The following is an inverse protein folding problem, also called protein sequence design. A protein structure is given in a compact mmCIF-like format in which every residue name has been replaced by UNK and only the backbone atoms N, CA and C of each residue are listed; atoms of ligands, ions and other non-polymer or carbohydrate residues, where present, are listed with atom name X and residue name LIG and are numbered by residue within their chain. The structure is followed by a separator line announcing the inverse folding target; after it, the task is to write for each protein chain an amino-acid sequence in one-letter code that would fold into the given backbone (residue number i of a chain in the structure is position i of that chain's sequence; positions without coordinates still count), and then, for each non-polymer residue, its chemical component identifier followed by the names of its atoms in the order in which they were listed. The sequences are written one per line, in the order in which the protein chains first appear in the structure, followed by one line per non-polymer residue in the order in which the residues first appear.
data_IF_974464871365
#
_entry.id   IF_974464871365
#
_cell.length_a   1.000
_cell.length_b   1.000
_cell.length_c   1.000
_cell.angle_alpha   90.00
_cell.angle_beta   90.00
_cell.angle_gamma   90.00
#
_symmetry.space_group_name_H-M   'P 1'
#
loop_
_entity.id
_entity.type
_entity.pdbx_description
1 polymer ?
#
# COMPACT_ATOMS: atom_id res chain seq x y z
N UNK A 1 -15.15 1.40 6.23
CA UNK A 1 -14.88 1.34 4.65
C UNK A 1 -13.57 0.59 4.06
N UNK A 2 -13.89 0.68 2.87
CA UNK A 2 -12.75 -0.26 1.66
C UNK A 2 -12.81 0.58 0.62
N UNK A 3 -11.69 1.14 0.36
CA UNK A 3 -11.39 1.55 -1.25
C UNK A 3 -10.73 0.59 -2.37
N UNK A 4 -10.89 0.58 -3.15
CA UNK A 4 -10.14 0.10 -4.48
C UNK A 4 -9.63 0.45 -5.53
N UNK A 5 -7.88 0.97 -5.31
CA UNK A 5 -7.70 1.81 -5.98
C UNK A 5 -7.02 0.54 -7.86
N UNK A 6 -7.29 1.46 -9.07
CA UNK A 6 -6.65 1.03 -10.19
C UNK A 6 -5.06 2.12 -10.36
N UNK A 7 -4.54 1.35 -10.29
CA UNK A 7 -2.94 1.71 -10.59
C UNK A 7 -2.68 1.69 -12.10
N UNK A 8 -3.86 1.37 -12.95
CA UNK A 8 -3.38 1.01 -14.58
C UNK A 8 -3.87 1.56 -15.41
N UNK A 9 -5.29 2.10 -15.01
CA UNK A 9 -6.31 2.72 -15.97
C UNK A 9 -6.00 4.27 -17.01
N UNK A 10 -5.08 4.79 -15.56
CA UNK A 10 -4.45 6.00 -16.00
C UNK A 10 -3.25 6.07 -16.86
N UNK A 11 -2.41 5.30 -16.19
CA UNK A 11 -1.27 4.84 -16.51
C UNK A 11 -0.80 4.34 -17.82
N UNK A 12 -0.36 5.32 -18.45
CA UNK A 12 -0.29 5.52 -20.03
C UNK A 12 1.21 4.79 -20.75
N UNK A 13 1.85 4.70 -19.31
CA UNK A 13 3.65 4.29 -20.13
C UNK A 13 3.96 4.32 -18.30
N UNK A 14 4.36 2.77 -18.67
CA UNK A 14 4.96 2.09 -17.39
C UNK A 14 6.26 2.97 -17.07
N UNK A 15 7.05 3.41 -15.92
CA UNK A 15 8.49 4.01 -15.75
C UNK A 15 9.71 3.23 -15.74
N UNK A 16 10.33 3.75 -16.49
CA UNK A 16 11.94 3.18 -16.44
C UNK A 16 12.98 3.73 -15.61
N UNK A 17 13.00 5.07 -15.26
CA UNK A 17 14.40 5.55 -14.09
C UNK A 17 13.17 6.75 -12.90
N UNK A 18 12.22 6.74 -13.31
CA UNK A 18 11.57 7.20 -12.32
C UNK A 18 10.22 7.01 -12.51
N UNK A 19 9.32 7.13 -10.91
CA UNK A 19 7.79 6.58 -11.04
C UNK A 19 7.06 7.54 -11.46
N UNK A 20 6.64 8.55 -11.59
CA UNK A 20 6.54 9.66 -11.75
C UNK A 20 4.82 9.45 -13.09
N UNK A 21 5.46 8.51 -13.95
CA UNK A 21 4.65 7.83 -15.17
C UNK A 21 3.66 6.87 -14.17
N UNK A 22 3.75 6.43 -13.11
CA UNK A 22 2.64 5.94 -12.44
C UNK A 22 1.65 6.73 -11.96
N UNK A 23 0.12 6.45 -12.36
CA UNK A 23 -0.60 7.34 -11.76
C UNK A 23 -1.78 6.89 -11.50
N UNK A 24 -2.70 7.62 -10.64
CA UNK A 24 -4.09 7.07 -10.25
C UNK A 24 -5.40 7.89 -11.14
N UNK A 25 -4.20 9.09 -12.10
CA UNK A 25 -4.97 9.87 -12.81
C UNK A 25 -5.77 10.70 -12.02
N UNK A 26 -6.44 11.96 -12.65
CA UNK A 26 -6.69 13.39 -11.62
C UNK A 26 -8.42 12.61 -11.11
N UNK A 27 -8.73 11.67 -12.07
CA UNK A 27 -10.46 11.64 -11.75
C UNK A 27 -10.32 10.62 -10.27
N UNK A 28 -9.63 9.60 -10.46
CA UNK A 28 -9.48 8.64 -9.35
C UNK A 28 -8.78 9.21 -8.17
N UNK A 29 -7.72 10.28 -8.36
CA UNK A 29 -7.64 11.06 -7.42
C UNK A 29 -8.23 12.14 -6.33
N UNK A 30 -9.20 12.45 -7.44
CA UNK A 30 -9.85 13.30 -6.37
C UNK A 30 -11.36 12.67 -6.14
N UNK A 31 -11.39 11.15 -6.77
CA UNK A 31 -13.01 10.65 -5.98
C UNK A 31 -12.26 9.95 -4.82
N UNK A 32 -10.86 9.65 -4.65
CA UNK A 32 -10.28 9.46 -3.54
C UNK A 32 -10.23 10.27 -2.39
N UNK A 33 -10.26 11.21 -2.53
CA UNK A 33 -9.72 12.74 -1.87
C UNK A 33 -11.31 12.84 -1.52
N UNK A 34 -12.81 12.56 -1.95
CA UNK A 34 -13.40 13.27 -1.53
C UNK A 34 -14.31 12.09 -0.76
N UNK A 35 -14.45 10.55 -1.03
CA UNK A 35 -14.56 9.58 -0.48
C UNK A 35 -13.84 9.60 0.91
N UNK A 36 -12.38 9.69 0.72
CA UNK A 36 -11.81 9.89 2.57
C UNK A 36 -12.36 10.82 3.47
N UNK A 37 -12.28 12.26 2.92
CA UNK A 37 -12.67 13.63 3.42
C UNK A 37 -14.27 13.16 3.99
N UNK A 38 -15.47 12.82 2.88
CA UNK A 38 -16.67 12.57 3.94
C UNK A 38 -16.99 11.09 4.71
N UNK A 39 -15.88 10.32 4.86
CA UNK A 39 -15.83 8.87 5.62
C UNK A 39 -15.97 9.39 7.04
N UNK A 40 -16.86 9.18 7.66
CA UNK A 40 -16.56 8.76 9.43
C UNK A 40 -16.18 7.23 9.67
N UNK A 41 -16.20 6.42 8.88
CA UNK A 41 -15.94 5.07 8.95
C UNK A 41 -14.54 5.23 9.98
N UNK A 42 -14.67 4.49 11.16
CA UNK A 42 -13.54 4.08 12.43
C UNK A 42 -12.44 3.27 11.83
N UNK A 43 -13.04 2.22 10.49
CA UNK A 43 -12.08 1.42 9.73
C UNK A 43 -11.76 1.58 8.37
N UNK A 44 -10.47 2.30 8.06
CA UNK A 44 -10.29 2.67 6.53
C UNK A 44 -9.64 1.75 6.23
N UNK A 45 -9.77 0.91 4.89
CA UNK A 45 -9.20 -0.32 4.09
C UNK A 45 -9.16 0.56 2.70
N UNK A 46 -7.75 0.91 2.14
CA UNK A 46 -7.04 0.81 1.08
C UNK A 46 -6.44 -0.46 0.53
N UNK A 47 -6.90 -0.69 -1.10
CA UNK A 47 -6.23 -1.72 -1.86
C UNK A 47 -5.93 -1.54 -3.07
N UNK A 48 -4.80 -1.51 -3.06
CA UNK A 48 -3.97 -1.55 -5.01
C UNK A 48 -3.42 -2.33 -5.08
N UNK A 49 -2.92 -2.83 -6.14
CA UNK A 49 -1.92 -3.94 -6.95
C UNK A 49 -0.45 -3.31 -6.14
N UNK A 50 -0.16 -2.09 -6.23
CA UNK A 50 1.42 -1.88 -5.89
C UNK A 50 1.43 -0.28 -5.85
N UNK A 51 2.52 0.20 -5.34
CA UNK A 51 2.36 1.83 -4.66
C UNK A 51 3.05 2.22 -6.05
N UNK A 52 2.55 3.67 -6.31
CA UNK A 52 2.77 4.62 -6.84
C UNK A 52 3.89 5.20 -7.28
N UNK A 53 4.86 4.23 -7.35
CA UNK A 53 6.67 4.59 -6.73
C UNK A 53 7.32 3.99 -7.78
N UNK A 54 8.70 4.38 -7.92
CA UNK A 54 9.50 4.00 -8.77
C UNK A 54 9.79 3.59 -9.85
N UNK A 55 10.70 2.58 -10.26
CA UNK A 55 10.59 2.46 -12.07
C UNK A 55 9.60 1.35 -12.36
N UNK A 56 9.76 1.15 -13.45
CA UNK A 56 8.53 -0.32 -14.22
C UNK A 56 8.55 -1.65 -13.22
N UNK A 57 8.91 -2.03 -12.40
CA UNK A 57 8.75 -2.98 -11.49
C UNK A 57 8.10 -2.46 -9.94
N UNK A 58 8.41 -1.29 -9.78
CA UNK A 58 7.27 -0.91 -8.62
C UNK A 58 7.45 -1.61 -6.89
N UNK A 59 8.68 -2.41 -6.84
CA UNK A 59 8.70 -3.18 -6.11
C UNK A 59 9.40 -2.44 -4.48
N UNK A 60 8.67 -3.02 -3.15
CA UNK A 60 9.40 -2.21 -1.95
C UNK A 60 8.06 -2.17 -1.50
N UNK A 61 8.34 -2.05 -0.37
CA UNK A 61 7.32 -1.53 1.25
C UNK A 61 7.23 0.32 1.55
N UNK A 62 7.34 0.24 2.77
CA UNK A 62 7.37 1.80 3.40
C UNK A 62 8.64 2.21 3.00
N UNK A 63 9.58 1.48 2.70
CA UNK A 63 10.93 2.38 2.14
C UNK A 63 11.06 3.21 1.09
N UNK A 64 9.59 3.15 0.41
CA UNK A 64 9.66 3.68 -1.03
C UNK A 64 8.51 4.37 -1.02
N UNK A 65 7.68 4.54 -0.35
CA UNK A 65 6.50 5.12 0.24
C UNK A 65 6.56 6.38 -0.48
N UNK A 66 7.94 7.05 0.56
CA UNK A 66 8.18 8.62 0.21
C UNK A 66 8.11 8.99 -1.24
N UNK A 67 8.21 8.23 -1.93
CA UNK A 67 8.02 8.76 -3.71
C UNK A 67 7.08 8.90 -4.43
N UNK A 68 7.58 9.80 -5.42
CA UNK A 68 6.97 9.89 -6.33
C UNK A 68 5.67 10.75 -6.41
N UNK A 69 4.17 9.82 -6.85
CA UNK A 69 2.84 10.38 -6.83
C UNK A 69 2.16 9.72 -5.20
N UNK A 70 2.96 8.14 -4.58
CA UNK A 70 2.88 8.29 -3.39
C UNK A 70 3.11 8.98 -2.40
N UNK A 71 4.49 9.77 -2.50
CA UNK A 71 5.09 10.32 -1.12
C UNK A 71 5.47 11.44 -1.58
N UNK A 72 5.71 12.19 -2.77
CA UNK A 72 5.78 13.35 -3.08
C UNK A 72 7.16 13.63 -3.49
N UNK A 73 8.07 12.56 -3.34
CA UNK A 73 10.17 13.03 -3.19
C UNK A 73 10.51 12.47 -4.90
N UNK A 74 10.81 13.28 -5.52
CA UNK A 74 12.21 12.28 -6.54
C UNK A 74 12.63 11.30 -5.96
N UNK A 75 13.55 10.57 -7.16
CA UNK A 75 14.29 9.28 -6.64
C UNK A 75 15.33 9.59 -5.91
N UNK A 76 15.84 10.99 -5.90
CA UNK A 76 17.05 11.76 -5.14
C UNK A 76 16.35 12.48 -4.10
N UNK A 77 15.25 12.25 -3.54
CA UNK A 77 14.97 12.50 -1.91
C UNK A 77 14.08 14.40 -2.44
N UNK A 78 14.18 14.88 -3.44
CA UNK A 78 14.20 16.49 -3.22
C UNK A 78 12.46 15.82 -3.64
N UNK A 79 11.79 17.77 -3.03
CA UNK A 79 10.59 17.46 -3.71
C UNK A 79 10.33 17.95 -4.99
N UNK A 80 8.85 16.88 -5.69
CA UNK A 80 8.63 16.69 -6.66
C UNK A 80 7.36 16.63 -7.41
N UNK A 81 6.68 16.97 -5.77
CA UNK A 81 5.08 16.61 -6.30
C UNK A 81 4.34 18.16 -6.90
N UNK A 82 4.71 18.91 -6.54
CA UNK A 82 3.60 19.80 -7.00
C UNK A 82 4.37 20.60 -8.80
N UNK A 83 5.23 19.84 -9.10
CA UNK A 83 5.99 19.73 -10.53
C UNK A 83 5.01 18.91 -11.32
N UNK A 84 5.21 17.33 -10.85
CA UNK A 84 4.88 16.62 -11.87
C UNK A 84 2.77 16.11 -11.37
N UNK A 85 2.39 16.88 -10.29
CA UNK A 85 0.89 16.67 -9.72
C UNK A 85 0.44 18.09 -9.72
N UNK A 86 0.30 19.43 -11.12
CA UNK A 86 0.29 20.35 -10.38
C UNK A 86 -1.29 20.61 -10.24
N UNK A 87 -1.71 21.60 -9.38
CA UNK A 87 -3.54 21.37 -8.90
C UNK A 87 -3.70 20.31 -7.79
N UNK A 88 -3.09 19.41 -7.79
CA UNK A 88 -3.44 18.15 -6.96
C UNK A 88 -3.17 18.63 -5.35
N UNK A 89 -3.92 17.99 -4.56
CA UNK A 89 -4.00 18.84 -3.12
C UNK A 89 -2.71 18.22 -2.29
N UNK A 90 -2.62 17.04 -2.60
CA UNK A 90 -0.87 16.63 -1.81
C UNK A 90 -0.69 15.13 -2.22
N UNK A 91 0.35 14.54 -2.05
CA UNK A 91 0.56 12.83 -1.98
C UNK A 91 -0.38 12.03 -1.20
N UNK A 92 -0.38 11.07 -2.19
CA UNK A 92 -1.82 10.01 -1.59
C UNK A 92 -1.29 9.46 -0.49
N UNK A 93 -0.35 9.32 0.18
CA UNK A 93 0.26 8.91 1.18
C UNK A 93 -0.36 9.87 2.55
N UNK A 94 0.18 10.77 2.64
CA UNK A 94 -0.21 12.25 3.13
C UNK A 94 -1.77 12.02 3.19
N UNK A 95 -2.47 11.94 1.95
CA UNK A 95 -3.94 11.81 1.84
C UNK A 95 -4.65 11.04 2.82
N UNK A 96 -3.93 9.99 2.94
CA UNK A 96 -4.33 8.38 3.24
C UNK A 96 -4.11 9.23 5.04
N UNK A 97 -2.87 9.46 5.75
CA UNK A 97 -2.40 10.05 6.78
C UNK A 97 -3.70 10.43 7.56
N UNK A 98 -3.38 11.83 6.60
CA UNK A 98 -4.92 13.22 7.39
C UNK A 98 -5.97 12.28 7.75
N UNK A 99 -6.80 11.62 6.59
CA UNK A 99 -7.71 10.88 6.67
C UNK A 99 -7.97 9.34 7.63
N UNK A 100 -7.31 9.50 8.39
CA UNK A 100 -6.47 7.70 9.34
C UNK A 100 -7.16 7.17 8.83
N UNK A 101 -6.52 6.74 7.55
CA UNK A 101 -6.45 5.30 6.90
C UNK A 101 -5.76 4.37 7.69
N UNK A 102 -6.54 3.06 7.96
CA UNK A 102 -5.69 2.32 9.28
C UNK A 102 -5.02 1.23 8.37
N UNK A 103 -5.74 0.78 7.04
CA UNK A 103 -4.78 -0.19 6.21
C UNK A 103 -4.12 0.39 5.03
N UNK A 104 -3.25 -0.19 4.64
CA UNK A 104 -3.16 -0.23 2.84
C UNK A 104 -2.43 -1.49 2.50
N UNK A 105 -3.02 -2.66 1.89
CA UNK A 105 -3.04 -3.61 1.50
C UNK A 105 -2.69 -3.57 -0.20
N UNK A 106 -1.43 -4.27 -0.01
CA UNK A 106 -1.11 -4.80 -1.79
C UNK A 106 -0.54 -5.86 -2.11
N UNK A 107 -0.57 -6.04 -3.48
CA UNK A 107 0.18 -7.78 -3.87
C UNK A 107 1.43 -7.62 -4.58
N UNK A 108 1.56 -7.67 -5.82
CA UNK A 108 3.00 -7.31 -6.68
C UNK A 108 3.95 -8.44 -6.11
N UNK A 109 4.40 -8.00 -5.27
CA UNK A 109 6.14 -8.88 -4.89
C UNK A 109 5.97 -9.76 -4.40
N UNK A 110 4.73 -10.94 -3.82
CA UNK A 110 4.14 -11.97 -4.15
C UNK A 110 4.91 -12.99 -2.56
N UNK A 111 5.33 -12.07 -1.91
CA UNK A 111 5.57 -12.16 -0.41
C UNK A 111 4.62 -11.32 1.13
N UNK A 112 4.59 -12.20 1.70
CA UNK A 112 4.01 -11.67 3.12
C UNK A 112 4.66 -10.61 3.86
N UNK A 113 4.76 -9.51 3.65
CA UNK A 113 5.34 -8.23 4.40
C UNK A 113 4.37 -7.63 5.22
N UNK A 114 4.25 -7.30 6.86
CA UNK A 114 3.51 -6.63 7.76
C UNK A 114 4.63 -5.80 8.07
N UNK A 115 4.05 -4.45 7.73
CA UNK A 115 5.35 -2.66 7.90
C UNK A 115 4.29 -1.56 8.42
N UNK A 116 4.64 -0.89 9.62
CA UNK A 116 3.86 0.36 9.61
C UNK A 116 5.01 1.90 9.18
N UNK A 117 3.71 2.53 9.08
CA UNK A 117 4.21 3.80 8.47
C UNK A 117 3.25 4.63 8.91
N UNK A 118 3.55 6.28 9.81
CA UNK A 118 3.18 7.14 10.05
C UNK A 118 1.25 6.80 10.33
N UNK A 119 1.49 5.78 11.18
CA UNK A 119 0.46 5.29 11.61
C UNK A 119 -0.39 4.73 10.62
N UNK A 120 -0.16 4.17 9.62
CA UNK A 120 -0.86 3.23 8.43
C UNK A 120 0.13 1.79 8.60
N UNK A 121 -1.28 0.42 8.76
CA UNK A 121 -0.42 -0.57 8.30
C UNK A 121 -0.27 -0.76 7.04
N UNK A 122 0.63 -1.22 6.06
CA UNK A 122 0.89 -1.40 4.98
C UNK A 122 1.31 -2.88 4.78
N UNK A 123 0.45 -4.03 4.55
CA UNK A 123 0.22 -5.20 4.15
C UNK A 123 0.37 -5.63 2.97
N UNK A 124 1.82 -6.40 2.47
CA UNK A 124 1.75 -6.93 1.48
C UNK A 124 1.30 -8.32 1.38
N UNK A 125 0.85 -8.69 0.22
CA UNK A 125 -0.01 -10.19 0.45
C UNK A 125 0.81 -11.42 -0.56
N UNK A 126 0.92 -12.20 -0.01
CA UNK A 126 1.63 -13.37 -0.82
C UNK A 126 0.73 -13.93 -2.03
N UNK A 127 1.32 -14.06 -2.87
CA UNK A 127 0.37 -14.94 -3.91
C UNK A 127 -0.14 -16.06 -3.48
N UNK A 128 -1.78 -16.78 -3.93
CA UNK A 128 -2.10 -17.83 -3.11
C UNK A 128 -1.70 -18.97 -3.34
N UNK A 129 -1.00 -19.03 -4.55
CA UNK A 129 -0.89 -20.59 -5.14
C UNK A 129 0.55 -20.63 -4.88
N UNK A 130 1.75 -19.94 -4.68
CA UNK A 130 3.06 -19.70 -4.50
C UNK A 130 3.55 -20.26 -3.40
N UNK A 131 4.20 -21.62 -3.44
CA UNK A 131 4.75 -22.55 -2.70
C UNK A 131 5.87 -22.31 -1.64
N UNK A 132 6.51 -21.08 -2.19
CA UNK A 132 7.26 -19.81 -2.11
C UNK A 132 7.72 -20.17 0.04
N UNK A 133 8.44 -21.35 0.44
CA UNK A 133 8.65 -21.09 1.99
C UNK A 133 9.53 -20.63 2.09
N UNK A 134 10.89 -20.04 1.34
CA UNK A 134 11.56 -19.21 1.55
C UNK A 134 11.54 -17.67 0.90
N UNK A 135 11.76 -16.73 1.81
CA UNK A 135 11.23 -15.38 1.11
C UNK A 135 13.16 -14.60 1.60
N UNK A 136 12.88 -14.04 0.17
CA UNK A 136 14.27 -12.86 0.67
C UNK A 136 13.99 -11.46 0.47
N UNK A 137 12.92 -10.78 1.39
CA UNK A 137 12.61 -9.36 1.31
C UNK A 137 13.23 -8.20 0.84
N UNK A 138 14.91 -8.66 1.00
CA UNK A 138 15.52 -7.55 0.92
C UNK A 138 15.61 -7.18 -0.99
N UNK A 139 15.30 -8.66 -1.11
CA UNK A 139 15.78 -7.88 -2.67
C UNK A 139 14.72 -7.89 -3.61
N UNK A 140 13.46 -7.41 -3.03
CA UNK A 140 12.31 -6.61 -3.22
C UNK A 140 12.40 -5.12 -2.96
N UNK A 141 13.29 -4.91 -1.59
CA UNK A 141 13.59 -3.49 -1.36
C UNK A 141 12.87 -3.40 0.11
N UNK A 142 12.39 -4.46 0.87
CA UNK A 142 11.95 -4.25 2.53
C UNK A 142 13.08 -4.35 3.04
N UNK A 143 13.67 -3.97 3.98
CA UNK A 143 14.49 -3.52 5.51
C UNK A 143 13.49 -3.70 6.23
N UNK A 144 12.55 -3.62 6.50
CA UNK A 144 12.12 -3.34 7.80
C UNK A 144 11.10 -4.32 7.92
N UNK A 145 9.90 -4.58 9.04
CA UNK A 145 8.47 -5.39 9.55
C UNK A 145 8.68 -6.70 9.41
N UNK A 146 8.08 -7.10 9.25
CA UNK A 146 7.81 -9.06 9.62
C UNK A 146 7.37 -9.93 8.21
N UNK A 147 8.46 -10.66 8.07
CA UNK A 147 8.11 -11.15 6.46
C UNK A 147 7.64 -12.64 6.61
N UNK A 148 6.81 -13.30 6.38
CA UNK A 148 6.27 -14.72 6.41
C UNK A 148 6.67 -15.48 4.98
N UNK A 149 7.32 -16.49 4.81
CA UNK A 149 7.09 -17.43 3.23
C UNK A 149 5.74 -18.10 3.64
N UNK A 150 5.68 -19.11 2.41
CA UNK A 150 4.18 -19.66 1.90
C UNK A 150 3.06 -18.48 1.38
N UNK A 151 2.24 -19.43 0.81
CA UNK A 151 0.77 -19.13 0.38
C UNK A 151 -0.29 -19.07 1.63
N UNK A 152 -1.20 -18.15 1.39
CA UNK A 152 -2.51 -18.41 1.90
C UNK A 152 -3.30 -17.12 1.63
N UNK A 153 -4.08 -16.55 2.91
CA UNK A 153 -5.06 -14.93 2.73
C UNK A 153 -4.70 -14.77 3.53
N UNK A 154 -5.08 -13.71 3.96
CA UNK A 154 -5.60 -12.58 4.84
C UNK A 154 -6.95 -12.54 5.40
N UNK A 155 -7.40 -12.93 6.02
CA UNK A 155 -9.03 -13.48 6.82
C UNK A 155 -8.52 -11.65 8.52
N UNK A 156 -9.39 -10.90 7.70
CA UNK A 156 -10.05 -9.68 8.17
C UNK A 156 -10.86 -9.94 9.31
N UNK A 157 -11.04 -9.25 10.62
CA UNK A 157 -11.99 -9.65 11.88
C UNK A 157 -12.20 -7.81 11.92
N UNK A 158 -13.30 -7.68 12.14
CA UNK A 158 -13.43 -5.74 12.71
C UNK A 158 -15.04 -5.68 13.48
N UNK A 159 -14.54 -5.14 15.09
CA UNK A 159 -15.19 -4.67 15.40
C UNK A 159 -15.36 -3.31 15.46
N UNK A 160 -16.40 -2.28 16.34
CA UNK A 160 -16.15 -0.68 16.12
C UNK A 160 -14.80 -0.58 17.05
N UNK A 161 -14.11 -0.92 17.80
CA UNK A 161 -12.79 -0.41 18.62
C UNK A 161 -11.39 -1.33 17.45
N UNK A 162 -11.93 -2.53 17.18
CA UNK A 162 -10.64 -3.31 16.69
C UNK A 162 -10.28 -3.70 15.02
N UNK A 163 -9.85 -3.95 14.43
CA UNK A 163 -9.53 -4.43 13.27
C UNK A 163 -8.33 -5.88 13.63
N UNK A 164 -8.70 -7.19 13.28
CA UNK A 164 -7.38 -8.02 13.66
C UNK A 164 -7.65 -8.68 12.06
N UNK A 165 -6.26 -8.68 11.81
CA UNK A 165 -5.63 -9.38 10.67
C UNK A 165 -5.18 -10.60 11.24
N UNK A 166 -5.10 -11.53 10.00
CA UNK A 166 -4.86 -12.78 10.43
C UNK A 166 -4.07 -13.54 9.47
N UNK A 167 -2.93 -13.90 9.27
CA UNK A 167 -2.62 -14.71 7.57
C UNK A 167 -2.57 -16.14 7.79
N UNK A 168 -3.44 -16.63 7.44
CA UNK A 168 -3.99 -17.96 7.17
C UNK A 168 -2.85 -19.22 6.23
N UNK A 169 -1.86 -19.58 6.09
CA UNK A 169 -1.54 -20.03 5.22
C UNK A 169 -2.43 -21.30 4.63
N UNK A 170 -2.19 -22.34 3.36
CA UNK A 170 -2.53 -22.67 2.99
C UNK A 170 -3.21 -23.86 3.74
N UNK A 171 -2.06 -24.60 4.57
CA UNK A 171 -2.72 -25.19 5.51
C UNK A 171 -3.41 -25.07 6.98
N UNK A 172 -3.94 -23.64 6.58
CA UNK A 172 -5.08 -23.56 7.99
C UNK A 172 -4.24 -22.87 8.82
N UNK A 173 -2.79 -22.77 9.11
CA UNK A 173 -2.37 -22.33 9.81
C UNK A 173 -2.26 -20.81 10.34
N UNK A 174 -2.11 -20.19 11.19
CA UNK A 174 -2.22 -18.49 11.23
C UNK A 174 -0.33 -18.83 11.29
N UNK A 175 -0.24 -17.66 10.83
CA UNK A 175 1.39 -17.39 10.87
C UNK A 175 1.83 -16.37 10.84
N UNK A 176 0.83 -15.08 11.24
CA UNK A 176 0.87 -14.16 11.78
C UNK A 176 -0.35 -13.98 12.01
N UNK A 177 -0.57 -12.90 13.36
CA UNK A 177 -1.42 -12.37 13.68
C UNK A 177 -1.35 -10.52 14.28
N UNK A 178 -2.20 -9.30 13.98
CA UNK A 178 -2.34 -8.68 14.71
C UNK A 178 -3.53 -7.61 14.92
N UNK A 179 -3.43 -6.47 15.73
CA UNK A 179 -4.32 -5.97 15.95
C UNK A 179 -4.46 -4.98 15.89
N UNK A 180 -5.08 -3.80 15.11
CA UNK A 180 -5.24 -2.09 14.92
C UNK A 180 -6.74 -1.75 15.68
N UNK A 181 -6.14 -0.83 16.56
CA UNK A 181 -7.49 -0.05 17.48
C UNK A 181 -8.20 1.18 16.22
N UNK A 182 -9.48 1.25 16.54
CA UNK A 182 -9.60 2.06 15.54
C UNK A 182 -9.27 3.62 15.80
N UNK A 183 -9.15 4.62 14.88
CA UNK A 183 -9.24 6.08 14.84
C UNK A 183 -10.09 6.71 15.90
#
# INVERSE_FOLDING_TARGET
LHICLDPFTYTTQSPKSDGWQWTLGETQYNWLREVLEKSTATHKFVYIHHLLVGDAQSRGGVEIAAKNEWGGQNNDGSDGFAANRPGWYKPIHHLLVENKVSFVFKGHDHIYVHQELDGITYQTLPQPSHPGEKVNPAQYGYLSGKAVGGSGFLRISTSARVARVEFVTFEGKIADSYERQAH
#
